data_IF_611995308513
#
_entry.id   IF_611995308513
#
_cell.length_a   1.000
_cell.length_b   1.000
_cell.length_c   1.000
_cell.angle_alpha   90.00
_cell.angle_beta   90.00
_cell.angle_gamma   90.00
#
_symmetry.space_group_name_H-M   'P 1'
#
loop_
_entity.id
_entity.type
_entity.pdbx_description
1 polymer ?
#
# COMPACT_ATOMS: atom_id res chain seq x y z
N UNK A 1 -11.67 -4.73 -27.32
CA UNK A 1 -10.22 -4.33 -27.58
C UNK A 1 -9.40 -4.30 -26.36
N UNK A 2 -8.38 -4.80 -26.45
CA UNK A 2 -7.45 -4.89 -25.22
C UNK A 2 -7.20 -3.58 -24.03
N UNK A 3 -7.61 -3.51 -22.98
CA UNK A 3 -7.34 -2.10 -22.50
C UNK A 3 -6.15 -1.72 -22.47
N UNK A 4 -5.46 -0.45 -21.89
CA UNK A 4 -4.64 0.16 -22.25
C UNK A 4 -4.79 1.01 -20.46
N UNK A 5 -3.88 0.43 -20.27
CA UNK A 5 -3.85 0.90 -18.22
C UNK A 5 -2.21 1.67 -18.06
N UNK A 6 -2.28 2.82 -17.56
CA UNK A 6 -1.45 3.80 -17.05
C UNK A 6 -1.47 3.49 -15.22
N UNK A 7 -0.10 2.41 -14.70
CA UNK A 7 -0.88 2.63 -13.66
C UNK A 7 0.56 3.74 -12.95
N UNK A 8 0.02 4.15 -11.58
CA UNK A 8 1.27 5.36 -11.11
C UNK A 8 1.43 4.55 -9.33
N UNK A 9 2.02 3.90 -9.12
CA UNK A 9 2.16 3.85 -7.61
C UNK A 9 3.73 4.97 -6.91
N UNK A 10 2.74 5.77 -6.23
CA UNK A 10 3.85 6.21 -5.28
C UNK A 10 4.91 5.58 -4.54
N UNK A 11 6.18 5.85 -4.48
CA UNK A 11 7.46 5.26 -3.67
C UNK A 11 7.56 5.31 -2.07
N UNK A 12 6.34 6.39 -1.66
CA UNK A 12 6.21 6.92 -0.15
C UNK A 12 6.39 5.87 0.97
N UNK A 13 5.55 4.47 0.60
CA UNK A 13 5.61 3.45 1.43
C UNK A 13 5.60 2.36 0.30
N UNK A 14 5.83 0.64 1.22
CA UNK A 14 6.14 0.01 -0.07
C UNK A 14 5.16 -0.86 -0.22
N UNK A 15 3.75 -1.05 0.75
CA UNK A 15 2.47 -1.32 0.75
C UNK A 15 1.99 -0.95 -0.93
N UNK A 16 2.08 0.08 -1.28
CA UNK A 16 1.82 0.93 -2.60
C UNK A 16 2.30 -0.03 -3.70
N UNK A 17 3.63 -0.08 -3.72
CA UNK A 17 4.31 -1.08 -4.74
C UNK A 17 3.82 -2.72 -4.90
N UNK A 18 3.87 -3.01 -3.21
CA UNK A 18 3.45 -4.32 -3.19
C UNK A 18 1.79 -4.81 -3.70
N UNK A 19 1.09 -3.57 -3.98
CA UNK A 19 -0.30 -3.75 -3.99
C UNK A 19 0.36 -3.54 -5.76
N UNK A 20 0.69 -2.50 -6.01
CA UNK A 20 1.02 -2.44 -7.79
C UNK A 20 1.54 -3.98 -8.48
N UNK A 21 2.55 -4.46 -7.91
CA UNK A 21 2.80 -5.39 -8.21
C UNK A 21 2.18 -6.81 -8.55
N UNK A 22 1.00 -6.60 -7.74
CA UNK A 22 -0.27 -7.86 -7.84
C UNK A 22 -1.00 -7.43 -8.87
N UNK A 23 -1.41 -6.50 -8.37
CA UNK A 23 -2.58 -5.50 -9.49
C UNK A 23 -2.19 -5.80 -10.98
N UNK A 24 -0.91 -5.22 -11.15
CA UNK A 24 -0.06 -5.18 -12.49
C UNK A 24 0.04 -6.86 -13.07
N UNK A 25 0.27 -7.60 -12.34
CA UNK A 25 0.36 -8.95 -12.76
C UNK A 25 -1.18 -9.40 -13.16
N UNK A 26 -1.86 -8.99 -12.42
CA UNK A 26 -3.14 -9.91 -12.66
C UNK A 26 -4.20 -9.40 -13.92
N UNK A 27 -3.87 -7.88 -13.72
CA UNK A 27 -4.08 -7.06 -14.63
C UNK A 27 -3.77 -7.34 -16.06
N UNK A 28 -2.27 -7.89 -16.35
CA UNK A 28 -1.92 -8.58 -17.25
C UNK A 28 -2.17 -9.92 -18.32
N UNK A 29 -2.40 -10.77 -17.03
CA UNK A 29 -2.75 -11.92 -17.22
C UNK A 29 -4.29 -11.95 -17.44
N UNK A 30 -5.28 -10.97 -17.13
CA UNK A 30 -6.36 -10.39 -17.59
C UNK A 30 -6.54 -9.68 -19.04
N UNK A 31 -5.41 -9.63 -19.55
CA UNK A 31 -5.31 -9.59 -21.05
C UNK A 31 -5.32 -7.65 -21.27
N UNK A 32 -4.81 -7.34 -19.95
CA UNK A 32 -4.50 -5.87 -20.24
C UNK A 32 -3.27 -5.61 -20.41
N UNK A 33 -3.01 -4.38 -21.16
CA UNK A 33 -1.79 -3.35 -21.36
C UNK A 33 -1.13 -2.16 -20.32
N UNK A 34 -0.60 -2.89 -19.33
CA UNK A 34 -0.29 -1.97 -18.43
C UNK A 34 0.96 -1.36 -18.02
N UNK A 35 1.16 -0.18 -18.64
CA UNK A 35 2.29 0.73 -18.29
C UNK A 35 2.93 1.55 -16.67
N UNK A 36 3.85 1.36 -16.25
CA UNK A 36 3.40 1.45 -14.46
C UNK A 36 4.81 2.71 -14.68
N UNK A 37 4.30 3.40 -13.84
CA UNK A 37 4.49 4.75 -13.16
C UNK A 37 4.93 4.66 -11.60
N UNK A 38 6.18 5.12 -11.32
CA UNK A 38 6.75 5.43 -9.93
C UNK A 38 7.62 6.94 -9.76
N UNK A 39 7.62 6.75 -8.51
CA UNK A 39 8.03 8.27 -7.75
C UNK A 39 9.89 7.93 -7.10
N UNK A 40 9.93 7.70 -6.89
CA UNK A 40 11.45 7.10 -7.15
C UNK A 40 12.49 5.99 -8.02
N UNK A 41 13.86 6.13 -7.32
CA UNK A 41 14.63 5.38 -8.41
C UNK A 41 14.62 3.35 -7.57
N UNK A 42 14.54 3.89 -6.23
CA UNK A 42 13.97 2.60 -5.28
C UNK A 42 12.77 2.10 -5.35
N UNK A 43 11.70 2.81 -5.74
CA UNK A 43 10.32 2.59 -6.20
C UNK A 43 10.39 1.40 -7.52
N UNK A 44 11.33 1.99 -8.27
CA UNK A 44 11.68 1.40 -9.76
C UNK A 44 12.58 0.13 -9.44
N UNK A 45 13.43 0.11 -8.82
CA UNK A 45 14.35 -0.79 -8.30
C UNK A 45 13.17 -2.43 -7.74
N UNK A 46 12.97 -1.62 -6.65
CA UNK A 46 11.66 -2.72 -6.17
C UNK A 46 10.92 -3.11 -7.01
N UNK A 47 10.41 -2.62 -7.92
CA UNK A 47 9.51 -3.10 -9.04
C UNK A 47 10.15 -4.12 -9.77
N UNK A 48 11.30 -3.74 -10.15
CA UNK A 48 12.43 -4.39 -11.48
C UNK A 48 11.90 -5.98 -10.58
N UNK A 49 12.18 -6.11 -9.57
CA UNK A 49 12.57 -7.58 -8.21
C UNK A 49 11.33 -8.55 -8.69
N UNK A 50 10.36 -7.99 -9.28
CA UNK A 50 8.91 -8.39 -9.45
C UNK A 50 9.07 -8.65 -10.91
N UNK A 51 10.07 -8.36 -11.80
CA UNK A 51 9.69 -8.57 -13.36
C UNK A 51 8.86 -6.85 -14.07
N UNK A 52 8.62 -6.40 -13.25
CA UNK A 52 8.14 -4.54 -13.66
C UNK A 52 8.83 -3.63 -13.98
N UNK A 53 9.06 -3.60 -15.11
CA UNK A 53 9.69 -2.39 -15.82
C UNK A 53 8.83 -0.90 -14.97
N UNK A 54 9.12 0.02 -14.35
CA UNK A 54 8.51 1.25 -14.30
C UNK A 54 9.43 2.12 -14.79
N UNK A 55 8.61 3.01 -15.42
CA UNK A 55 9.28 4.80 -15.79
C UNK A 55 9.21 5.69 -13.93
N UNK A 56 10.36 6.07 -13.77
CA UNK A 56 10.56 7.28 -12.77
C UNK A 56 9.84 8.42 -13.14
N UNK A 57 8.71 8.85 -12.84
CA UNK A 57 7.72 9.76 -13.33
C UNK A 57 8.42 11.53 -12.65
N UNK A 58 8.73 11.75 -11.66
CA UNK A 58 9.49 12.22 -11.15
C UNK A 58 9.96 12.05 -9.76
N UNK A 59 10.85 12.46 -9.11
CA UNK A 59 10.83 11.92 -7.78
C UNK A 59 10.32 12.98 -6.89
N UNK A 60 9.17 12.11 -6.23
CA UNK A 60 7.96 12.53 -5.37
C UNK A 60 8.98 12.97 -3.74
N UNK A 61 8.26 14.23 -2.95
CA UNK A 61 8.56 14.37 -1.73
C UNK A 61 8.95 13.04 -0.97
N UNK A 62 9.92 12.54 -0.62
CA UNK A 62 9.79 11.69 0.53
C UNK A 62 9.28 12.24 2.18
N UNK A 63 8.87 11.41 2.64
CA UNK A 63 8.67 11.09 4.02
C UNK A 63 9.97 11.11 4.81
N UNK A 64 9.94 11.72 5.70
CA UNK A 64 11.29 12.56 6.36
C UNK A 64 10.84 11.84 7.91
N UNK A 65 12.22 11.15 8.31
CA UNK A 65 12.36 10.68 9.67
C UNK A 65 13.61 11.01 10.27
N UNK A 66 13.26 10.93 11.82
CA UNK A 66 14.49 11.41 12.30
C UNK A 66 15.35 9.64 12.82
N UNK A 67 16.01 10.12 13.56
CA UNK A 67 17.19 8.76 13.84
C UNK A 67 16.56 7.86 14.83
N UNK A 68 15.64 8.06 15.27
CA UNK A 68 14.34 6.99 15.79
C UNK A 68 13.42 6.64 14.67
N UNK A 69 13.39 6.52 13.65
CA UNK A 69 12.93 6.49 13.04
C UNK A 69 11.21 7.21 13.02
N UNK A 70 10.87 8.06 13.64
CA UNK A 70 9.75 8.70 14.04
C UNK A 70 9.38 9.38 12.42
N UNK A 71 8.54 9.80 11.97
CA UNK A 71 8.08 10.05 11.03
C UNK A 71 8.26 12.09 11.31
N UNK A 72 9.03 12.81 10.55
CA UNK A 72 9.52 14.05 10.81
C UNK A 72 8.08 15.06 10.32
N UNK A 73 7.10 14.83 10.93
CA UNK A 73 5.38 15.94 10.40
C UNK A 73 5.78 17.09 9.77
N UNK A 74 6.83 17.75 10.67
CA UNK A 74 6.86 19.39 9.63
C UNK A 74 8.51 19.38 8.74
N UNK A 75 8.64 18.15 8.81
CA UNK A 75 9.54 18.30 7.51
C UNK A 75 8.97 17.50 6.36
N UNK A 76 8.11 16.80 6.11
CA UNK A 76 7.16 16.16 5.44
C UNK A 76 6.55 16.82 5.01
N UNK A 77 5.89 17.65 6.31
CA UNK A 77 4.42 18.35 5.43
C UNK A 77 5.06 19.85 4.33
N UNK A 78 6.62 20.15 4.79
CA UNK A 78 7.29 21.54 4.53
C UNK A 78 7.76 20.57 3.02
N UNK A 79 7.99 19.77 2.61
CA UNK A 79 8.25 18.79 1.48
C UNK A 79 7.04 18.85 0.51
N UNK A 80 5.27 18.58 1.28
CA UNK A 80 4.00 18.62 0.90
C UNK A 80 4.06 19.68 0.70
N UNK A 81 4.17 20.99 1.08
CA UNK A 81 3.97 22.13 0.71
C UNK A 81 4.83 23.13 -0.24
N UNK A 82 5.89 22.26 -0.26
CA UNK A 82 6.93 23.06 -1.43
C UNK A 82 6.24 22.13 -2.89
N UNK A 83 5.81 21.24 -2.64
CA UNK A 83 5.46 20.74 -4.08
C UNK A 83 4.48 21.25 -4.47
N UNK A 84 3.58 21.31 -3.44
CA UNK A 84 2.07 21.92 -3.83
C UNK A 84 2.05 23.88 -4.13
N UNK A 85 2.66 24.04 -3.35
CA UNK A 85 3.37 25.53 -3.70
C UNK A 85 4.62 26.09 -5.00
N UNK A 86 5.29 24.96 -4.86
CA UNK A 86 6.12 25.28 -6.45
C UNK A 86 5.14 24.49 -7.61
N UNK A 87 4.11 25.41 -8.11
CA UNK A 87 3.45 24.66 -10.02
C UNK A 87 3.92 24.43 -10.62
N UNK A 88 5.39 25.08 -10.74
CA UNK A 88 6.15 24.31 -12.00
C UNK A 88 6.94 23.13 -12.11
N UNK A 89 6.96 22.48 -10.42
CA UNK A 89 7.10 20.74 -11.03
C UNK A 89 5.66 20.00 -10.87
N UNK A 90 4.20 20.43 -10.48
CA UNK A 90 3.40 19.96 -10.56
C UNK A 90 2.57 20.60 -12.45
N UNK A 91 3.00 21.29 -12.84
CA UNK A 91 2.46 21.76 -14.38
C UNK A 91 3.94 20.59 -14.75
N UNK A 92 5.15 20.40 -15.08
CA UNK A 92 6.15 19.61 -15.53
C UNK A 92 5.32 17.99 -15.49
N UNK A 93 5.07 17.59 -14.57
CA UNK A 93 4.63 16.34 -14.27
C UNK A 93 3.52 16.29 -15.32
N UNK A 94 2.59 16.97 -14.82
CA UNK A 94 1.01 17.03 -15.69
C UNK A 94 1.41 17.23 -17.35
N UNK A 95 2.37 18.06 -17.57
CA UNK A 95 2.82 17.99 -18.88
C UNK A 95 3.49 16.25 -19.40
N UNK A 96 4.32 15.66 -18.59
CA UNK A 96 4.45 14.18 -19.20
C UNK A 96 3.53 13.37 -18.91
N UNK A 97 2.67 13.40 -18.11
CA UNK A 97 1.44 12.63 -17.83
C UNK A 97 0.94 12.75 -19.12
N UNK A 98 0.45 13.76 -19.49
CA UNK A 98 -0.63 14.52 -20.77
C UNK A 98 0.11 13.52 -21.89
N UNK A 99 1.56 13.24 -22.05
CA UNK A 99 2.07 12.39 -23.32
C UNK A 99 1.88 10.95 -22.85
N UNK A 100 2.04 10.17 -21.45
CA UNK A 100 2.31 9.15 -21.64
C UNK A 100 0.77 8.36 -21.35
N UNK A 101 -0.38 9.19 -21.04
CA UNK A 101 -1.36 8.62 -20.48
C UNK A 101 -2.53 9.17 -22.14
N UNK A 102 -2.04 9.80 -23.03
CA UNK A 102 -2.51 10.20 -24.49
C UNK A 102 -3.38 8.66 -24.78
N UNK A 103 -3.06 7.55 -25.27
CA UNK A 103 -3.98 6.54 -25.54
C UNK A 103 -4.15 5.59 -24.44
N UNK A 104 -4.29 5.76 -23.15
CA UNK A 104 -4.34 5.15 -21.80
C UNK A 104 -5.64 5.04 -21.72
N UNK A 105 -6.84 3.76 -21.76
CA UNK A 105 -8.43 3.97 -21.41
C UNK A 105 -8.49 3.95 -19.99
N UNK A 106 -7.40 3.85 -19.21
CA UNK A 106 -7.43 4.11 -17.45
C UNK A 106 -6.39 4.62 -16.93
N UNK A 107 -6.00 5.44 -15.74
CA UNK A 107 -5.23 5.66 -15.46
C UNK A 107 -5.24 5.68 -14.32
N UNK A 108 -4.71 4.63 -13.01
CA UNK A 108 -4.75 4.12 -11.90
C UNK A 108 -3.72 5.27 -11.12
N UNK A 109 -4.28 5.96 -10.20
CA UNK A 109 -3.24 6.94 -9.14
C UNK A 109 -3.33 6.28 -7.88
N UNK A 110 -2.52 5.39 -7.67
CA UNK A 110 -2.77 4.44 -6.41
C UNK A 110 -1.28 5.42 -5.18
N UNK A 111 -2.47 6.12 -4.18
CA UNK A 111 -2.03 7.21 -2.82
C UNK A 111 -1.97 8.47 -3.35
N UNK A 112 -2.49 8.56 -4.60
CA UNK A 112 -2.78 10.34 -4.76
C UNK A 112 -1.89 11.16 -4.56
N UNK A 113 -0.92 10.89 -6.23
CA UNK A 113 -0.32 11.96 -6.70
C UNK A 113 -0.74 12.81 -6.92
N UNK A 114 0.09 14.02 -6.80
CA UNK A 114 -0.81 15.53 -6.83
C UNK A 114 -1.01 16.08 -8.43
N UNK A 115 -0.26 15.42 -9.19
CA UNK A 115 -0.63 15.62 -10.56
C UNK A 115 -1.46 14.75 -11.20
N UNK A 116 -2.39 13.57 -11.01
CA UNK A 116 -3.27 12.95 -11.09
C UNK A 116 -4.36 13.47 -10.26
N UNK A 117 -4.69 13.67 -9.16
CA UNK A 117 -5.56 14.19 -8.73
C UNK A 117 -5.85 15.73 -9.43
N UNK A 118 -5.04 16.71 -9.59
CA UNK A 118 -5.93 17.38 -10.52
C UNK A 118 -5.91 17.18 -11.61
N UNK A 119 -5.58 15.87 -12.41
CA UNK A 119 -5.62 15.94 -13.69
C UNK A 119 -7.32 15.40 -13.40
N UNK A 120 -7.61 14.29 -12.70
CA UNK A 120 -8.85 13.56 -12.27
C UNK A 120 -10.15 14.29 -12.04
N UNK A 121 -10.02 15.87 -11.67
CA UNK A 121 -10.57 17.11 -11.81
C UNK A 121 -11.23 17.67 -12.85
N UNK A 122 -10.20 17.42 -13.64
CA UNK A 122 -10.14 18.07 -15.04
C UNK A 122 -11.53 17.54 -16.44
N UNK A 123 -11.97 18.25 -16.48
CA UNK A 123 -12.86 17.35 -17.65
C UNK A 123 -12.58 16.54 -18.89
N UNK A 124 -11.48 16.94 -19.17
CA UNK A 124 -10.98 15.64 -20.57
C UNK A 124 -10.10 14.78 -20.25
N UNK A 125 -9.74 15.00 -18.68
CA UNK A 125 -9.02 13.10 -17.93
C UNK A 125 -10.15 12.68 -17.17
N UNK A 126 -11.05 12.96 -16.14
CA UNK A 126 -11.58 12.79 -14.48
C UNK A 126 -12.33 11.20 -15.16
N UNK A 127 -12.69 11.28 -16.87
CA UNK A 127 -13.34 10.44 -17.31
C UNK A 127 -12.65 8.82 -16.95
N UNK A 128 -10.86 8.89 -17.23
CA UNK A 128 -10.10 7.95 -16.90
C UNK A 128 -9.40 8.02 -15.78
N UNK A 129 -9.67 8.87 -14.61
CA UNK A 129 -8.74 8.87 -13.70
C UNK A 129 -9.21 8.07 -12.46
N UNK A 130 -8.76 6.70 -12.14
CA UNK A 130 -8.84 6.10 -10.92
C UNK A 130 -8.31 6.35 -9.41
N UNK A 131 -8.72 6.95 -8.25
CA UNK A 131 -7.92 6.84 -7.43
C UNK A 131 -8.15 6.05 -6.57
N UNK A 132 -6.61 5.27 -5.96
CA UNK A 132 -6.71 3.83 -5.12
C UNK A 132 -6.08 4.43 -3.95
N UNK A 133 -6.66 3.81 -2.60
CA UNK A 133 -5.94 4.49 -1.22
C UNK A 133 -6.52 4.16 -0.25
N UNK A 134 -5.44 3.65 0.98
CA UNK A 134 -6.11 3.01 1.85
C UNK A 134 -7.24 4.19 2.52
N UNK A 135 -7.85 3.73 3.30
CA UNK A 135 -8.83 3.88 4.34
C UNK A 135 -8.27 5.43 5.40
N UNK A 136 -7.60 5.36 5.68
CA UNK A 136 -6.69 6.59 6.64
C UNK A 136 -5.83 7.60 5.85
N UNK A 137 -5.53 7.41 4.47
CA UNK A 137 -4.98 8.01 3.49
C UNK A 137 -5.78 9.82 3.50
N UNK A 138 -7.19 9.20 3.21
CA UNK A 138 -7.87 10.60 2.77
C UNK A 138 -8.39 11.41 3.71
N UNK A 139 -8.25 10.99 4.96
CA UNK A 139 -8.78 11.77 6.17
C UNK A 139 -7.52 12.37 6.32
N UNK A 140 -6.57 11.58 6.34
CA UNK A 140 -4.64 12.20 6.51
C UNK A 140 -4.47 13.67 5.91
N UNK A 141 -4.84 13.68 4.48
CA UNK A 141 -5.25 14.36 3.51
C UNK A 141 -6.03 15.63 4.14
N UNK A 142 -7.48 15.49 3.78
CA UNK A 142 -7.83 16.50 4.46
C UNK A 142 -7.57 17.67 5.95
N UNK A 143 -7.03 16.24 6.77
CA UNK A 143 -6.49 17.23 8.19
C UNK A 143 -5.43 17.37 8.32
N UNK A 144 -4.57 17.36 7.10
CA UNK A 144 -3.21 18.03 7.39
C UNK A 144 -2.79 19.36 7.44
N UNK A 145 -3.75 19.91 7.28
CA UNK A 145 -3.35 21.29 7.26
C UNK A 145 -4.64 21.75 8.42
N UNK A 146 -4.93 21.08 9.44
CA UNK A 146 -6.54 21.65 10.64
C UNK A 146 -5.59 22.70 11.45
N UNK A 147 -4.23 21.83 12.14
CA UNK A 147 -3.34 23.11 13.01
C UNK A 147 -2.69 24.15 12.10
N UNK A 148 -2.65 24.65 11.47
CA UNK A 148 -1.70 24.96 10.61
C UNK A 148 -1.40 26.03 9.54
N UNK A 149 -3.12 26.08 8.87
CA UNK A 149 -3.56 26.96 8.69
C UNK A 149 -4.89 27.79 9.33
N UNK A 150 -5.12 28.80 9.54
CA UNK A 150 -6.50 29.55 9.56
C UNK A 150 -7.83 28.86 9.18
N UNK A 151 -8.62 28.60 10.11
CA UNK A 151 -9.62 27.25 10.22
C UNK A 151 -10.47 27.72 9.10
N UNK A 152 -10.93 28.80 8.08
CA UNK A 152 -11.43 28.67 7.20
C UNK A 152 -10.67 28.50 6.01
N UNK A 153 -9.48 28.73 5.90
CA UNK A 153 -8.32 27.80 4.68
C UNK A 153 -8.25 26.62 4.91
N UNK A 154 -8.21 25.99 6.00
CA UNK A 154 -7.80 24.54 6.23
C UNK A 154 -9.35 23.66 5.45
N UNK A 155 -10.12 24.62 6.10
CA UNK A 155 -12.05 23.54 5.57
C UNK A 155 -12.14 24.36 3.39
N UNK A 156 -11.19 24.80 3.36
CA UNK A 156 -11.58 25.75 2.05
C UNK A 156 -10.48 24.41 1.05
N UNK A 157 -9.64 24.01 1.59
CA UNK A 157 -8.19 23.18 1.33
C UNK A 157 -9.00 22.06 1.43
N UNK A 158 -9.20 21.48 2.32
CA UNK A 158 -10.17 20.23 2.76
C UNK A 158 -11.40 19.89 1.83
N UNK A 159 -12.56 20.95 1.52
CA UNK A 159 -13.40 20.85 0.09
C UNK A 159 -12.75 20.72 -1.12
N UNK A 160 -11.55 21.39 -1.76
CA UNK A 160 -10.70 21.52 -2.74
C UNK A 160 -10.21 19.78 -2.82
N UNK A 161 -9.45 19.65 -2.22
CA UNK A 161 -9.06 18.37 -2.25
C UNK A 161 -10.10 17.09 -2.34
N UNK A 162 -11.24 17.36 -1.35
CA UNK A 162 -12.37 16.25 -1.46
C UNK A 162 -13.14 16.36 -2.91
N UNK A 163 -13.05 17.87 -3.05
CA UNK A 163 -13.66 17.72 -4.68
C UNK A 163 -12.93 17.02 -6.12
N UNK A 164 -11.54 17.26 -6.32
CA UNK A 164 -10.84 16.64 -6.59
C UNK A 164 -10.80 14.63 -7.01
N UNK A 165 -10.95 14.44 -5.52
CA UNK A 165 -10.91 13.10 -5.06
C UNK A 165 -12.46 12.57 -6.18
N UNK A 166 -13.40 13.27 -5.36
CA UNK A 166 -14.92 12.70 -6.02
C UNK A 166 -14.89 13.54 -7.53
N UNK A 167 -14.44 13.66 -7.93
CA UNK A 167 -14.28 14.34 -9.69
C UNK A 167 -13.69 13.17 -10.30
N UNK A 168 -12.93 12.71 -9.86
CA UNK A 168 -12.26 11.38 -10.93
C UNK A 168 -13.44 10.19 -11.25
N UNK A 169 -13.18 9.08 -12.16
CA UNK A 169 -13.99 8.06 -12.75
C UNK A 169 -14.31 7.66 -11.48
N UNK A 170 -13.14 7.27 -11.08
CA UNK A 170 -13.94 6.36 -9.70
C UNK A 170 -12.91 5.95 -8.90
N UNK A 171 -12.99 5.99 -7.36
CA UNK A 171 -12.49 6.25 -5.82
C UNK A 171 -12.49 4.61 -5.23
N UNK A 172 -11.69 3.93 -5.20
CA UNK A 172 -11.11 2.78 -4.51
C UNK A 172 -10.61 2.40 -3.44
N UNK A 173 -11.10 2.87 -2.07
CA UNK A 173 -10.63 2.61 -0.95
C UNK A 173 -10.60 1.37 -0.50
N UNK A 174 -9.18 1.02 -0.25
CA UNK A 174 -9.08 -0.44 0.37
C UNK A 174 -8.80 -0.34 1.71
N UNK A 175 -8.78 -1.70 2.59
CA UNK A 175 -8.21 -2.02 4.03
C UNK A 175 -8.47 -3.28 3.89
N UNK A 176 -7.63 -3.97 5.15
CA UNK A 176 -7.17 -4.94 5.58
C UNK A 176 -8.28 -5.57 6.14
N UNK A 177 -9.61 -4.47 6.85
CA UNK A 177 -10.53 -5.07 7.27
C UNK A 177 -11.85 -5.20 6.28
N UNK A 178 -11.44 -5.10 5.05
CA UNK A 178 -12.38 -5.36 3.87
C UNK A 178 -12.50 -6.93 3.71
N UNK A 179 -13.64 -7.43 3.19
CA UNK A 179 -13.86 -8.65 2.49
C UNK A 179 -14.10 -8.90 0.81
N UNK A 180 -13.57 -9.52 0.22
CA UNK A 180 -14.00 -9.69 -0.96
C UNK A 180 -15.56 -9.61 -1.80
N UNK A 181 -16.47 -9.80 -0.47
CA UNK A 181 -17.68 -9.96 -0.68
C UNK A 181 -18.46 -8.81 -0.21
N UNK A 182 -17.56 -7.62 0.41
CA UNK A 182 -17.77 -6.46 0.78
C UNK A 182 -17.98 -5.66 -0.02
N UNK A 183 -18.07 -5.69 -1.65
CA UNK A 183 -17.90 -4.81 -2.80
C UNK A 183 -18.81 -3.92 -2.09
N UNK A 184 -19.24 -3.38 -1.54
CA UNK A 184 -19.85 -2.20 -1.18
C UNK A 184 -19.67 -1.41 -2.08
N UNK A 185 -20.56 -0.90 -3.15
CA UNK A 185 -20.91 0.44 -3.84
C UNK A 185 -21.71 1.43 -2.94
N UNK A 186 -20.52 2.22 -2.00
CA UNK A 186 -20.93 3.41 -1.45
C UNK A 186 -21.63 4.55 -2.08
N UNK A 187 -21.33 4.97 -3.19
CA UNK A 187 -22.03 6.06 -3.82
C UNK A 187 -21.72 5.63 -5.80
N UNK A 188 -21.79 6.52 -6.53
CA UNK A 188 -21.88 5.75 -8.50
C UNK A 188 -20.23 5.87 -8.30
N UNK A 189 -19.53 6.63 -7.73
CA UNK A 189 -17.96 6.66 -7.88
C UNK A 189 -16.86 5.61 -6.94
N UNK A 190 -17.22 5.53 -5.73
CA UNK A 190 -16.85 4.93 -4.13
C UNK A 190 -17.45 3.81 -4.36
N UNK A 191 -15.69 2.62 -4.18
CA UNK A 191 -16.29 1.17 -4.02
C UNK A 191 -15.25 1.09 -2.62
N UNK A 192 -15.09 0.07 -2.29
CA UNK A 192 -14.72 -0.61 -1.04
C UNK A 192 -13.87 -1.79 -1.38
N UNK A 193 -12.86 -1.82 -1.32
CA UNK A 193 -12.01 -3.51 -2.31
C UNK A 193 -11.20 -3.86 -0.89
N UNK A 194 -11.08 -4.91 -0.85
CA UNK A 194 -9.88 -5.82 0.52
C UNK A 194 -8.64 -5.53 -0.15
N UNK A 195 -7.81 -4.99 0.99
CA UNK A 195 -6.34 -5.11 0.10
C UNK A 195 -5.78 -6.33 -0.12
N UNK A 196 -5.21 -5.97 -1.48
CA UNK A 196 -4.60 -7.67 -2.47
C UNK A 196 -3.81 -7.66 -1.44
N UNK A 197 -3.53 -9.63 -1.42
CA UNK A 197 -2.34 -10.06 -1.03
C UNK A 197 -2.03 -11.55 -1.90
N UNK A 198 -0.82 -11.69 -1.95
CA UNK A 198 -0.13 -12.81 -2.71
C UNK A 198 -1.02 -14.24 -2.61
N UNK A 199 -1.13 -14.86 -4.01
CA UNK A 199 -1.57 -16.12 -3.73
C UNK A 199 -0.26 -16.80 -3.92
N UNK A 200 -0.36 -17.52 -2.50
CA UNK A 200 0.95 -17.97 -2.55
C UNK A 200 0.64 -19.59 -3.07
N UNK A 201 1.52 -20.28 -3.49
CA UNK A 201 1.96 -21.62 -3.84
C UNK A 201 1.78 -23.15 -3.22
N UNK A 202 1.34 -23.49 -3.09
CA UNK A 202 1.53 -24.91 -2.00
C UNK A 202 2.87 -25.23 -1.84
N UNK A 203 3.91 -25.14 -1.23
CA UNK A 203 5.32 -25.46 -0.77
C UNK A 203 5.34 -26.92 -0.11
N UNK A 204 6.17 -27.39 -0.50
CA UNK A 204 6.21 -28.76 0.59
C UNK A 204 7.33 -28.49 1.34
N UNK A 205 6.75 -28.70 3.11
CA UNK A 205 7.69 -28.28 3.91
C UNK A 205 9.08 -29.05 4.28
N UNK A 206 9.58 -28.35 3.75
CA UNK A 206 11.29 -28.85 3.87
C UNK A 206 12.14 -27.67 4.24
N UNK A 207 11.86 -27.20 4.66
CA UNK A 207 12.54 -26.10 5.75
C UNK A 207 11.81 -26.06 7.76
N UNK A 208 12.95 -25.45 8.36
CA UNK A 208 12.25 -25.65 9.24
C UNK A 208 11.23 -24.12 9.38
N UNK A 209 10.27 -24.21 10.08
CA UNK A 209 9.12 -23.17 9.75
C UNK A 209 10.14 -21.97 10.58
N UNK A 210 10.75 -20.93 10.09
CA UNK A 210 10.98 -19.41 10.39
C UNK A 210 10.15 -18.27 10.58
N UNK A 211 10.24 -17.43 11.81
CA UNK A 211 9.37 -16.53 11.71
C UNK A 211 9.51 -15.39 10.58
N UNK A 212 9.02 -14.52 9.94
CA UNK A 212 8.74 -13.93 8.63
C UNK A 212 8.97 -12.73 9.31
N UNK A 213 9.90 -11.68 9.32
CA UNK A 213 10.13 -10.36 9.78
C UNK A 213 10.09 -9.39 7.98
N UNK A 214 9.37 -8.78 8.58
CA UNK A 214 9.76 -7.48 7.32
C UNK A 214 9.48 -6.05 8.07
N UNK A 215 10.71 -5.62 7.95
CA UNK A 215 10.76 -3.83 8.61
C UNK A 215 10.88 -2.96 7.57
N UNK A 216 9.88 -2.26 7.35
CA UNK A 216 9.80 -1.53 6.49
C UNK A 216 11.14 -0.61 5.94
N UNK A 217 11.12 0.18 4.79
CA UNK A 217 12.70 1.04 4.95
C UNK A 217 13.23 2.42 6.11
N UNK A 218 11.79 2.65 6.45
CA UNK A 218 11.35 3.69 7.61
C UNK A 218 12.45 3.53 8.84
N UNK A 219 12.74 1.81 9.22
CA UNK A 219 13.34 1.48 10.16
C UNK A 219 14.65 1.30 10.18
N UNK A 220 15.51 2.21 11.04
CA UNK A 220 16.89 2.18 10.16
C UNK A 220 17.95 2.46 11.72
N UNK A 221 16.84 2.07 12.77
CA UNK A 221 17.66 2.03 14.05
C UNK A 221 17.67 0.67 14.42
N UNK A 222 19.31 0.64 14.51
CA UNK A 222 20.37 -0.79 14.58
C UNK A 222 20.15 -1.13 16.04
N UNK A 223 19.74 -0.46 16.64
CA UNK A 223 19.52 -0.82 18.38
C UNK A 223 18.16 -1.48 18.18
N UNK A 224 17.07 -1.15 17.74
CA UNK A 224 16.15 -1.96 17.52
C UNK A 224 16.06 -3.35 16.86
N UNK A 225 16.81 -2.84 15.36
CA UNK A 225 16.73 -4.55 14.92
C UNK A 225 17.92 -5.59 15.78
N UNK A 226 18.54 -5.26 16.14
CA UNK A 226 19.32 -6.23 17.36
C UNK A 226 18.63 -6.86 18.53
N UNK A 227 18.04 -5.73 19.15
CA UNK A 227 17.07 -6.06 20.53
C UNK A 227 16.36 -7.21 19.61
N UNK A 228 15.61 -6.72 19.16
CA UNK A 228 14.07 -7.43 17.94
C UNK A 228 15.10 -9.11 17.71
N UNK A 229 16.12 -8.95 17.11
CA UNK A 229 16.65 -10.35 16.70
C UNK A 229 17.37 -11.30 17.86
N UNK A 230 16.77 -10.36 19.50
CA UNK A 230 17.96 -11.21 20.58
C UNK A 230 16.70 -11.79 21.29
N UNK A 231 15.70 -11.08 21.31
CA UNK A 231 14.32 -11.24 21.86
C UNK A 231 13.77 -12.74 20.82
N UNK A 232 13.52 -12.71 19.38
CA UNK A 232 13.59 -13.10 18.97
C UNK A 232 14.47 -15.00 18.93
N UNK A 233 15.49 -14.75 19.21
CA UNK A 233 16.37 -16.15 19.64
C UNK A 233 16.18 -16.63 21.26
N UNK A 234 15.73 -15.25 22.25
CA UNK A 234 15.54 -16.22 23.04
C UNK A 234 13.73 -16.47 23.40
N UNK A 235 12.84 -16.68 22.70
CA UNK A 235 11.62 -17.17 22.68
C UNK A 235 11.94 -18.29 21.19
N UNK A 236 13.16 -18.74 20.96
CA UNK A 236 13.41 -20.17 20.87
C UNK A 236 13.44 -19.67 19.71
N UNK A 237 13.14 -18.80 18.53
CA UNK A 237 12.39 -19.10 17.05
C UNK A 237 13.58 -18.16 16.23
N UNK A 238 13.83 -19.19 15.07
CA UNK A 238 14.23 -18.44 13.77
C UNK A 238 13.66 -17.87 13.33
N UNK A 239 14.66 -16.66 12.63
CA UNK A 239 13.70 -15.97 11.82
C UNK A 239 14.43 -15.43 10.41
N UNK A 240 13.79 -15.33 9.20
CA UNK A 240 14.26 -14.63 7.99
C UNK A 240 13.85 -13.10 8.19
N UNK A 241 14.71 -12.63 8.39
CA UNK A 241 14.82 -10.68 8.05
C UNK A 241 15.07 -9.86 7.35
N UNK A 242 13.81 -9.55 6.43
CA UNK A 242 14.01 -8.17 5.46
C UNK A 242 14.11 -7.14 6.11
N UNK A 243 14.32 -6.37 5.73
CA UNK A 243 14.27 -4.64 5.82
C UNK A 243 15.77 -4.09 4.86
N UNK A 244 15.20 -3.00 4.30
CA UNK A 244 15.98 -1.99 3.40
C UNK A 244 17.12 -1.79 4.30
N UNK A 245 16.57 -0.95 5.60
CA UNK A 245 17.29 -0.04 5.97
C UNK A 245 18.39 -0.82 7.29
N UNK A 246 18.54 -2.56 6.83
CA UNK A 246 19.16 -2.95 7.64
C UNK A 246 20.13 -4.31 6.64
N UNK A 247 19.67 -3.58 5.29
CA UNK A 247 20.75 -4.59 4.50
C UNK A 247 22.16 -4.49 4.62
N UNK A 248 23.10 -5.66 4.62
CA UNK A 248 24.12 -6.13 4.75
C UNK A 248 24.76 -6.10 6.47
N UNK A 249 23.67 -6.05 7.38
CA UNK A 249 23.75 -6.68 8.72
C UNK A 249 23.74 -8.19 8.73
N UNK A 250 24.13 -8.54 9.89
CA UNK A 250 24.04 -10.23 9.96
C UNK A 250 22.60 -10.06 10.15
N UNK A 251 22.81 -11.72 9.40
CA UNK A 251 21.08 -12.11 8.52
C UNK A 251 20.35 -11.30 8.34
N UNK A 252 20.18 -10.14 8.46
CA UNK A 252 19.11 -9.20 7.39
C UNK A 252 19.66 -9.00 5.74
N UNK A 253 18.71 -9.27 5.39
CA UNK A 253 18.56 -8.92 3.55
C UNK A 253 17.80 -7.82 3.08
N UNK A 254 17.89 -7.28 2.05
CA UNK A 254 17.19 -5.76 1.81
C UNK A 254 16.10 -5.85 1.07
N UNK A 255 15.87 -6.84 0.11
CA UNK A 255 14.64 -7.16 -0.28
C UNK A 255 14.48 -8.75 -0.21
N UNK A 256 13.31 -9.10 -0.23
CA UNK A 256 12.68 -10.53 -0.44
C UNK A 256 11.54 -10.83 -1.75
N UNK A 257 11.80 -10.85 -2.73
CA UNK A 257 10.53 -11.11 -3.75
C UNK A 257 9.28 -12.14 -2.85
N UNK A 258 10.05 -12.99 -2.63
CA UNK A 258 9.23 -14.31 -1.97
C UNK A 258 8.78 -14.15 -0.64
N UNK A 259 9.04 -13.14 0.09
CA UNK A 259 8.74 -12.55 1.78
C UNK A 259 7.01 -13.13 1.88
N UNK A 260 6.53 -12.18 1.51
CA UNK A 260 5.01 -12.77 1.33
C UNK A 260 4.87 -13.96 1.55
N UNK A 261 5.27 -14.83 0.59
CA UNK A 261 5.00 -16.00 0.38
C UNK A 261 5.38 -17.14 1.70
N UNK A 262 6.50 -16.61 2.37
CA UNK A 262 6.79 -17.03 3.64
C UNK A 262 5.93 -16.45 4.91
N UNK A 263 5.60 -15.38 4.43
CA UNK A 263 4.60 -14.99 5.23
C UNK A 263 3.48 -15.64 5.84
N UNK A 264 2.91 -15.78 4.43
CA UNK A 264 1.93 -16.50 4.11
C UNK A 264 1.70 -18.16 5.17
N UNK A 265 3.01 -18.39 5.26
CA UNK A 265 3.25 -20.25 5.50
C UNK A 265 3.84 -20.05 7.19
N UNK A 266 4.36 -18.71 7.31
CA UNK A 266 5.53 -18.60 8.95
C UNK A 266 4.54 -19.15 9.74
N UNK A 267 5.18 -20.12 10.93
CA UNK A 267 4.64 -19.91 12.58
C UNK A 267 4.11 -18.37 12.55
N UNK A 268 5.19 -17.29 13.11
CA UNK A 268 4.85 -15.97 13.46
C UNK A 268 5.60 -15.38 11.97
N UNK A 269 4.09 -13.91 11.98
CA UNK A 269 4.93 -12.88 10.96
C UNK A 269 5.44 -11.79 11.88
N UNK A 270 6.28 -11.07 11.97
CA UNK A 270 6.98 -10.12 12.29
C UNK A 270 6.99 -8.69 11.94
N UNK A 271 5.97 -7.43 11.79
CA UNK A 271 6.24 -6.27 10.97
C UNK A 271 5.95 -5.20 11.91
N UNK A 272 5.64 -4.07 11.21
CA UNK A 272 4.98 -2.76 11.40
C UNK A 272 3.68 -3.13 11.16
N UNK A 273 2.85 -2.36 11.89
CA UNK A 273 1.59 -2.65 11.53
C UNK A 273 0.72 -1.73 10.08
N UNK A 274 1.22 -2.52 8.86
CA UNK A 274 1.14 -2.00 7.80
C UNK A 274 0.55 -2.98 7.32
N UNK A 275 -0.76 -2.15 6.57
CA UNK A 275 -1.92 -2.95 5.71
C UNK A 275 -1.62 -3.98 4.82
N UNK A 276 -0.09 -4.64 4.37
CA UNK A 276 0.04 -5.28 3.67
C UNK A 276 -0.04 -6.63 4.42
N UNK A 277 1.04 -6.53 5.90
CA UNK A 277 1.67 -7.47 6.83
C UNK A 277 -0.18 -7.80 7.28
N UNK A 278 -0.92 -7.07 7.89
CA UNK A 278 -2.03 -7.40 8.33
C UNK A 278 -3.21 -7.90 7.65
N UNK A 279 -3.19 -7.82 6.34
CA UNK A 279 -3.60 -8.42 5.13
C UNK A 279 -3.49 -9.75 5.31
N UNK A 280 -2.16 -10.20 5.24
CA UNK A 280 -1.35 -11.47 5.09
C UNK A 280 -2.01 -12.17 6.36
N UNK A 281 -1.79 -11.45 7.20
CA UNK A 281 -1.85 -12.34 8.73
C UNK A 281 -3.21 -12.43 8.51
N UNK A 282 -4.47 -12.17 8.40
CA UNK A 282 -5.65 -12.34 8.63
C UNK A 282 -6.48 -13.31 7.49
N UNK A 283 -5.64 -13.09 6.07
CA UNK A 283 -6.27 -14.09 4.81
C UNK A 283 -5.74 -15.42 5.27
N UNK A 284 -4.51 -15.79 5.87
CA UNK A 284 -3.90 -16.56 6.27
C UNK A 284 -3.99 -17.36 7.18
N UNK A 285 -4.43 -16.86 8.18
CA UNK A 285 -4.63 -16.48 9.59
C UNK A 285 -3.39 -16.91 10.42
N UNK A 286 -2.72 -16.20 10.32
CA UNK A 286 -1.60 -16.19 11.28
C UNK A 286 -0.84 -14.92 12.26
N UNK A 287 -0.43 -15.73 12.97
CA UNK A 287 -0.14 -14.93 14.54
C UNK A 287 0.93 -13.89 13.52
N UNK A 288 0.62 -12.82 14.49
CA UNK A 288 1.53 -11.67 13.73
C UNK A 288 2.03 -10.79 15.67
N UNK A 289 2.94 -10.21 15.38
CA UNK A 289 3.96 -9.59 16.12
C UNK A 289 4.16 -8.14 15.62
N UNK A 290 3.50 -7.01 16.09
CA UNK A 290 3.32 -5.51 15.37
C UNK A 290 4.70 -4.61 16.19
N UNK A 291 5.21 -4.52 15.73
CA UNK A 291 6.56 -3.62 15.86
C UNK A 291 6.01 -2.32 16.06
N UNK A 292 5.70 -1.77 16.49
CA UNK A 292 5.40 0.03 16.72
C UNK A 292 6.07 1.02 17.08
N UNK A 293 6.40 1.82 16.55
CA UNK A 293 6.71 3.51 16.91
C UNK A 293 5.97 4.41 17.44
N UNK A 294 6.12 5.47 17.51
CA UNK A 294 5.34 6.81 17.88
C UNK A 294 4.45 7.22 16.52
N UNK A 295 4.14 6.50 16.03
CA UNK A 295 3.15 7.02 14.66
C UNK A 295 2.10 6.63 14.82
N UNK A 296 0.80 7.40 14.80
CA UNK A 296 -0.20 7.55 15.10
C UNK A 296 -0.83 6.10 14.12
N UNK A 297 -0.52 6.56 12.93
CA UNK A 297 -1.43 5.16 11.89
C UNK A 297 -1.05 3.62 12.30
N UNK A 298 0.12 3.86 12.98
CA UNK A 298 0.31 2.15 13.48
C UNK A 298 -0.46 2.04 14.97
N UNK A 299 -0.74 2.55 15.06
CA UNK A 299 -1.56 2.67 16.61
C UNK A 299 -2.77 2.41 16.02
N UNK A 300 -3.48 3.23 15.33
CA UNK A 300 -4.50 3.16 14.55
C UNK A 300 -4.39 2.01 14.31
N UNK A 301 -3.86 1.08 13.17
CA UNK A 301 -4.13 -0.38 12.48
C UNK A 301 -3.70 -1.27 13.73
N UNK A 302 -3.11 -1.42 14.63
CA UNK A 302 -3.32 -2.31 16.08
C UNK A 302 -3.93 -2.23 16.42
N UNK A 303 -4.78 -1.07 16.99
CA UNK A 303 -6.12 -0.99 17.46
C UNK A 303 -7.16 -1.52 16.91
N UNK A 304 -7.13 -1.50 15.45
CA UNK A 304 -8.20 -2.24 14.66
C UNK A 304 -7.92 -3.92 14.66
N UNK A 305 -6.58 -4.18 14.21
CA UNK A 305 -6.60 -5.74 14.64
C UNK A 305 -7.17 -6.27 15.77
N UNK A 306 -6.78 -6.01 16.74
CA UNK A 306 -7.71 -6.06 18.09
C UNK A 306 -9.23 -6.27 17.63
N UNK A 307 -9.66 -5.27 17.37
CA UNK A 307 -11.41 -5.04 16.95
C UNK A 307 -11.27 -6.30 15.73
N UNK A 308 -10.79 -6.59 15.18
CA UNK A 308 -10.70 -8.02 14.04
C UNK A 308 -10.74 -9.09 14.85
N UNK A 309 -10.03 -9.23 15.71
CA UNK A 309 -9.56 -10.31 16.83
C UNK A 309 -8.27 -11.08 15.85
N UNK A 310 -7.82 -10.28 15.09
CA UNK A 310 -6.40 -11.19 14.88
C UNK A 310 -5.90 -11.67 15.96
N UNK A 311 -5.21 -12.86 15.66
CA UNK A 311 -4.20 -13.46 16.77
C UNK A 311 -2.68 -12.14 16.54
N UNK A 312 -2.17 -11.55 17.50
CA UNK A 312 -1.47 -10.63 17.53
C UNK A 312 -0.85 -9.96 18.98
N UNK A 313 0.33 -9.65 19.23
CA UNK A 313 0.55 -8.85 20.62
C UNK A 313 1.50 -7.40 19.42
N UNK A 314 1.25 -6.46 20.80
CA UNK A 314 2.08 -5.00 19.76
C UNK A 314 3.27 -5.19 21.29
N UNK A 315 4.34 -5.14 20.40
CA UNK A 315 5.88 -4.20 21.43
C UNK A 315 6.12 -3.02 20.44
N UNK A 316 6.46 -2.02 21.26
CA UNK A 316 6.71 -0.63 20.82
C UNK A 316 8.14 -0.40 21.37
N UNK A 317 8.79 0.06 20.03
CA UNK A 317 10.28 0.52 20.36
C UNK A 317 10.44 2.35 20.68
N UNK A 318 10.97 2.70 21.98
CA UNK A 318 10.99 3.18 22.57
C UNK A 318 12.48 3.89 23.21
N UNK A 319 13.49 3.11 22.60
CA UNK A 319 14.93 2.95 22.69
C UNK A 319 15.30 2.76 23.74
N UNK A 320 14.91 1.89 24.18
CA UNK A 320 15.26 0.94 25.15
C UNK A 320 15.39 -0.54 24.74
N UNK A 321 16.50 -0.92 24.37
CA UNK A 321 16.97 -2.24 23.62
C UNK A 321 16.33 -3.58 24.72
N UNK A 322 17.21 -3.22 26.10
CA UNK A 322 16.62 -4.20 27.35
C UNK A 322 15.47 -4.75 27.15
N UNK A 323 14.44 -3.46 27.53
CA UNK A 323 13.09 -3.67 27.53
C UNK A 323 12.21 -4.00 26.32
N UNK A 324 12.90 -3.59 25.16
CA UNK A 324 12.42 -4.11 23.96
C UNK A 324 12.61 -5.65 23.49
N UNK A 325 13.98 -6.03 24.15
CA UNK A 325 14.20 -7.19 23.96
C UNK A 325 13.32 -8.67 24.43
N UNK A 326 13.10 -7.55 25.89
CA UNK A 326 12.31 -8.92 26.89
C UNK A 326 10.80 -8.71 26.61
N UNK A 327 10.25 -7.69 25.91
CA UNK A 327 8.71 -7.74 25.23
C UNK A 327 9.15 -8.63 24.16
N UNK A 328 9.29 -8.25 23.60
CA UNK A 328 9.49 -9.26 22.06
C UNK A 328 9.93 -10.77 22.50
N UNK A 329 10.54 -11.04 23.21
CA UNK A 329 10.45 -12.40 23.76
C UNK A 329 9.18 -12.81 24.29
N UNK A 330 8.64 -12.40 25.29
CA UNK A 330 7.49 -12.77 25.41
C UNK A 330 6.21 -12.69 24.61
N UNK A 331 6.43 -11.50 24.01
CA UNK A 331 5.38 -11.51 22.93
C UNK A 331 5.30 -13.01 21.87
N UNK A 332 6.55 -13.16 21.51
CA UNK A 332 6.53 -14.17 20.67
C UNK A 332 5.96 -15.38 21.04
N UNK A 333 6.63 -15.84 22.40
CA UNK A 333 6.05 -17.03 23.03
C UNK A 333 5.01 -17.04 23.48
N UNK A 334 4.27 -16.46 23.71
CA UNK A 334 2.94 -15.77 23.97
C UNK A 334 1.80 -16.41 22.44
N UNK A 335 2.42 -15.99 21.53
CA UNK A 335 2.27 -16.25 20.20
C UNK A 335 2.10 -17.47 19.31
N UNK A 336 3.10 -17.54 20.24
CA UNK A 336 3.82 -19.32 19.91
C UNK A 336 2.98 -20.21 20.39
N UNK A 337 2.47 -20.33 21.74
CA UNK A 337 2.24 -21.20 22.31
C UNK A 337 0.54 -21.36 22.34
N UNK A 338 -0.08 -19.66 21.99
CA UNK A 338 -1.60 -19.72 21.08
C UNK A 338 -1.75 -19.30 19.92
N UNK A 339 -0.89 -20.01 18.92
CA UNK A 339 -0.84 -19.41 17.28
C UNK A 339 -2.17 -19.41 16.68
N UNK A 340 -3.50 -19.47 17.88
CA UNK A 340 -4.82 -19.79 17.12
C UNK A 340 -4.64 -20.84 15.54
N UNK A 341 -5.71 -21.17 14.80
CA UNK A 341 -5.73 -22.20 13.87
C UNK A 341 -5.46 -21.17 12.58
N UNK A 342 -4.65 -21.90 12.05
CA UNK A 342 -4.05 -21.01 10.87
C UNK A 342 -5.48 -21.54 9.75
N UNK A 343 -5.29 -20.50 8.88
CA UNK A 343 -6.11 -20.84 7.41
C UNK A 343 -5.37 -22.26 6.71
N UNK A 344 -6.01 -22.97 6.43
CA UNK A 344 -5.79 -24.75 5.51
C UNK A 344 -5.24 -23.63 4.31
N UNK A 345 -4.06 -24.11 3.60
CA UNK A 345 -3.51 -23.46 2.65
C UNK A 345 -4.70 -23.67 1.65
N UNK A 346 -5.29 -24.11 1.12
CA UNK A 346 -6.28 -24.19 0.10
C UNK A 346 -7.34 -22.78 0.41
N UNK A 347 -7.90 -22.49 1.56
CA UNK A 347 -9.06 -21.32 2.33
C UNK A 347 -7.87 -20.31 2.24
N UNK A 348 -6.92 -20.42 2.05
CA UNK A 348 -6.01 -18.62 2.44
C UNK A 348 -5.71 -18.60 1.01
N UNK A 349 -5.13 -19.87 0.33
CA UNK A 349 -5.40 -19.63 -1.53
C UNK A 349 -6.40 -18.75 -2.17
N UNK A 350 -7.30 -19.49 -1.55
CA UNK A 350 -8.97 -19.06 -2.36
C UNK A 350 -8.92 -17.91 -1.92
N UNK A 351 -9.36 -17.30 -0.66
CA UNK A 351 -9.65 -15.59 -0.31
C UNK A 351 -8.56 -14.87 -0.37
N UNK A 352 -7.20 -15.40 -1.04
CA UNK A 352 -6.08 -14.42 -1.71
C UNK A 352 -6.44 -13.92 -2.72
N UNK A 353 -6.93 -15.35 -3.83
CA UNK A 353 -7.24 -15.00 -5.22
C UNK A 353 -8.70 -14.55 -5.78
N UNK A 354 -9.53 -14.54 -4.64
CA UNK A 354 -11.25 -13.65 -4.67
C UNK A 354 -10.75 -12.41 -4.18
N UNK A 355 -10.23 -11.88 -3.29
CA UNK A 355 -9.13 -10.74 -3.28
C UNK A 355 -8.60 -10.23 -4.21
N UNK A 356 -7.58 -10.56 -5.23
CA UNK A 356 -7.15 -10.10 -6.78
C UNK A 356 -8.14 -9.74 -7.75
N UNK A 357 -8.81 -10.79 -7.51
CA UNK A 357 -10.08 -11.09 -8.60
C UNK A 357 -10.98 -9.78 -8.29
N UNK A 358 -11.37 -9.76 -6.95
CA UNK A 358 -12.46 -8.33 -7.44
C UNK A 358 -11.62 -7.10 -7.65
N UNK A 359 -10.22 -6.84 -7.83
CA UNK A 359 -9.78 -5.83 -7.84
C UNK A 359 -9.37 -6.18 -9.81
N UNK A 360 -8.89 -6.63 -10.14
CA UNK A 360 -9.26 -7.15 -11.46
C UNK A 360 -10.42 -6.79 -12.04
N UNK A 361 -11.26 -7.46 -11.60
CA UNK A 361 -12.77 -7.38 -12.41
C UNK A 361 -13.32 -6.17 -12.18
N UNK A 362 -13.03 -5.41 -11.07
CA UNK A 362 -13.77 -3.84 -10.81
C UNK A 362 -12.82 -3.10 -11.91
N UNK A 363 -11.84 -2.84 -12.18
CA UNK A 363 -10.94 -2.11 -13.11
C UNK A 363 -11.32 -2.62 -14.49
N UNK A 364 -11.82 -3.76 -15.00
CA UNK A 364 -11.78 -3.88 -15.82
C UNK A 364 -13.34 -3.38 -16.13
N UNK A 365 -14.08 -3.48 -15.30
CA UNK A 365 -15.72 -3.52 -15.45
C UNK A 365 -15.78 -1.79 -15.55
N UNK A 366 -14.34 -0.94 -14.92
CA UNK A 366 -14.46 0.30 -15.16
C UNK A 366 -14.11 0.48 -16.85
N UNK A 367 -13.15 -0.05 -17.47
CA UNK A 367 -13.16 0.02 -18.40
C UNK A 367 -13.79 -0.30 -19.57
N UNK A 368 -14.74 -1.21 -19.47
CA UNK A 368 -15.85 -1.61 -20.03
C UNK A 368 -17.15 -0.42 -20.15
N UNK A 369 -17.08 0.22 -18.92
CA UNK A 369 -17.85 1.42 -18.78
C UNK A 369 -17.53 2.50 -19.31
N UNK A 370 -16.36 2.88 -19.40
CA UNK A 370 -15.90 3.96 -20.54
C UNK A 370 -16.15 4.03 -22.18
N UNK A 371 -15.98 2.72 -22.04
CA UNK A 371 -16.09 2.36 -23.97
C UNK A 371 -17.43 2.63 -24.34
N UNK A 372 -18.49 2.11 -23.65
CA UNK A 372 -20.14 2.54 -24.05
C UNK A 372 -20.06 3.45 -23.42
N UNK A 373 -19.67 4.55 -22.95
CA UNK A 373 -20.05 5.98 -22.77
C UNK A 373 -19.56 6.79 -24.06
N UNK A 374 -18.31 6.41 -24.52
CA UNK A 374 -17.59 7.11 -25.98
C UNK A 374 -18.58 6.49 -26.76
N UNK A 375 -18.67 5.25 -27.24
CA UNK A 375 -19.66 4.89 -28.14
C UNK A 375 -21.04 5.73 -28.25
N UNK A 376 -22.03 5.85 -26.83
CA UNK A 376 -23.21 6.91 -26.57
C UNK A 376 -22.90 7.99 -27.16
N UNK A 377 -21.65 8.72 -27.01
CA UNK A 377 -21.55 10.11 -26.68
C UNK A 377 -21.52 10.34 -29.04
N UNK A 378 -20.73 9.42 -29.36
CA UNK A 378 -20.56 9.34 -30.56
C UNK A 378 -21.49 9.31 -31.46
N UNK A 379 -22.47 8.56 -31.26
CA UNK A 379 -23.81 8.44 -32.01
C UNK A 379 -25.02 9.58 -31.82
N UNK A 380 -24.47 10.38 -30.79
CA UNK A 380 -25.32 12.07 -30.36
C UNK A 380 -24.76 12.64 -30.90
N UNK A 381 -23.42 12.28 -31.90
CA UNK A 381 -22.61 13.84 -32.54
C UNK A 381 -23.84 13.85 -33.91
N UNK A 382 -24.05 15.11 -34.09
CA UNK A 382 -24.89 15.53 -35.20
C UNK A 382 -23.36 15.29 -36.56
N UNK A 383 -24.09 14.43 -37.62
CA UNK A 383 -23.10 14.23 -38.49
C UNK A 383 -22.41 15.85 -39.24
N UNK A 384 -21.13 15.76 -39.63
CA UNK A 384 -20.56 16.67 -39.93
C UNK A 384 -21.47 17.42 -41.08
N UNK A 385 -21.89 19.09 -41.16
CA UNK A 385 -22.58 19.56 -42.25
C UNK A 385 -21.42 20.31 -43.26
#
# INVERSE_FOLDING_TARGET
MMPRIVYLATADARGHLMRAQLLVHALRTAGAQVDVLTTSDEGQAFLAVFGIDAAVLSHHYAVQFDERQNMLRDATDRNVAHYVFRPTRMLRDIARLRAIVRDADLVINDSFHPALLFMGAVPGWRRRVVHVYGGSLRRALTANFDERLPRALARAFARIVDWQIDSALCCIEHDFAYDAADDARRSHVHYRLPTPVPVVAERPAAAPAAAAVYLNPHFRDVALADALSAGMRDAGLAAHRVGEGYAGRDGWIGVDADWAARAAQAPLIVSAPGMAALSIARVYRRPILLVQTDQPEQASNAARAARLKLVHRVVTWRGDAAAFRHEVGQAAADLMRDPGTPAGTIAGREHARARVEAWTSRILALHARTQTADADARCEAPAPR
#
